data_IF_841173057870
#
_entry.id   IF_841173057870
#
_cell.length_a   1.000
_cell.length_b   1.000
_cell.length_c   1.000
_cell.angle_alpha   90.00
_cell.angle_beta   90.00
_cell.angle_gamma   90.00
#
_symmetry.space_group_name_H-M   'P 1'
#
loop_
_entity.id
_entity.type
_entity.pdbx_description
1 polymer ?
#
# COMPACT_ATOMS: atom_id res chain seq x y z
N UNK A 1 3.27 31.85 -60.75
CA UNK A 1 1.84 31.89 -61.12
C UNK A 1 1.60 30.76 -59.90
N UNK A 2 0.60 31.01 -59.26
CA UNK A 2 -0.42 32.09 -58.71
C UNK A 2 -1.00 31.57 -57.89
N UNK A 3 -1.82 32.22 -56.63
CA UNK A 3 -2.59 32.24 -55.79
C UNK A 3 -2.51 31.65 -54.32
N UNK A 4 -2.32 31.75 -53.13
CA UNK A 4 -3.50 32.72 -52.69
C UNK A 4 -4.45 32.23 -51.59
N UNK A 5 -4.60 32.97 -50.45
CA UNK A 5 -5.39 33.30 -49.76
C UNK A 5 -4.81 32.16 -48.73
N UNK A 6 -4.86 32.76 -47.40
CA UNK A 6 -5.41 33.79 -46.47
C UNK A 6 -6.88 33.44 -45.58
N UNK A 7 -7.50 32.70 -44.64
CA UNK A 7 -7.74 33.06 -43.94
C UNK A 7 -8.18 33.16 -42.59
N UNK A 8 -7.68 34.48 -41.98
CA UNK A 8 -7.76 35.08 -40.42
C UNK A 8 -9.37 35.01 -40.41
N UNK A 9 -9.48 33.92 -38.92
CA UNK A 9 -10.86 34.54 -38.54
C UNK A 9 -10.99 35.09 -37.04
N UNK A 10 -10.74 36.15 -36.98
CA UNK A 10 -10.45 36.70 -35.85
C UNK A 10 -11.98 36.78 -34.50
N UNK A 11 -11.54 36.92 -32.86
CA UNK A 11 -12.50 37.49 -31.97
C UNK A 11 -13.21 36.86 -31.97
N UNK A 12 -13.45 36.25 -30.01
CA UNK A 12 -13.69 37.20 -29.53
C UNK A 12 -15.13 36.87 -28.64
N UNK A 13 -15.64 36.88 -27.32
CA UNK A 13 -15.20 37.75 -26.02
C UNK A 13 -14.46 37.40 -24.68
N UNK A 14 -13.99 37.80 -24.23
CA UNK A 14 -13.20 37.55 -22.46
C UNK A 14 -15.12 37.69 -21.69
N UNK A 15 -14.86 37.41 -20.30
CA UNK A 15 -15.92 37.82 -19.01
C UNK A 15 -16.20 36.51 -18.50
N UNK A 16 -16.26 36.61 -16.90
CA UNK A 16 -17.04 37.26 -15.81
C UNK A 16 -16.26 36.77 -14.75
N UNK A 17 -16.24 37.07 -13.87
CA UNK A 17 -15.66 37.18 -12.43
C UNK A 17 -15.29 36.27 -11.55
N UNK A 18 -14.50 36.50 -10.34
CA UNK A 18 -14.79 37.71 -9.54
C UNK A 18 -14.98 36.86 -8.21
N UNK A 19 -14.34 36.73 -7.07
CA UNK A 19 -14.39 36.53 -6.23
C UNK A 19 -13.14 35.98 -5.27
N UNK A 20 -12.52 37.61 -4.71
CA UNK A 20 -11.27 37.27 -3.53
C UNK A 20 -12.06 37.25 -2.40
N UNK A 21 -11.50 36.06 -1.42
CA UNK A 21 -11.91 35.73 -0.19
C UNK A 21 -11.76 37.65 1.08
N UNK A 22 -12.87 37.53 1.12
CA UNK A 22 -12.37 38.63 2.40
C UNK A 22 -11.26 38.23 3.39
N UNK A 23 -10.75 39.14 3.49
CA UNK A 23 -9.35 40.24 4.43
C UNK A 23 -10.54 40.39 5.30
N UNK A 24 -10.38 38.66 6.50
CA UNK A 24 -10.55 39.36 8.34
C UNK A 24 -10.07 39.45 8.77
N UNK A 25 -9.80 40.87 9.17
CA UNK A 25 -8.51 41.73 10.31
C UNK A 25 -9.88 41.75 11.48
N UNK A 26 -8.17 41.43 12.53
CA UNK A 26 -9.18 42.35 13.99
C UNK A 26 -8.84 41.24 14.95
N UNK A 27 -8.48 41.74 16.11
CA UNK A 27 -8.60 41.24 17.58
C UNK A 27 -7.62 39.99 18.19
N UNK A 28 -6.32 40.37 18.47
CA UNK A 28 -6.47 41.64 18.78
C UNK A 28 -6.21 40.42 20.96
N UNK A 29 -5.02 40.33 21.50
CA UNK A 29 -4.81 40.13 23.26
C UNK A 29 -4.07 39.17 23.47
N UNK A 30 -2.73 40.19 23.74
CA UNK A 30 -2.35 39.01 25.14
C UNK A 30 -1.01 38.06 25.14
N UNK A 31 0.16 38.54 25.54
CA UNK A 31 0.66 38.72 26.43
C UNK A 31 1.98 37.67 26.17
N UNK A 32 3.37 38.40 26.61
CA UNK A 32 4.07 37.40 27.90
C UNK A 32 4.46 36.47 27.82
N UNK A 33 5.42 35.46 27.26
CA UNK A 33 7.10 35.26 28.62
C UNK A 33 8.17 35.20 27.30
N UNK A 34 9.09 36.22 27.18
CA UNK A 34 10.62 35.51 27.05
C UNK A 34 10.47 34.19 28.63
N UNK A 35 11.50 33.63 27.81
CA UNK A 35 12.67 33.00 29.21
C UNK A 35 13.33 32.04 28.09
N UNK A 36 14.11 33.25 28.15
CA UNK A 36 16.00 32.39 27.63
C UNK A 36 16.62 31.84 29.13
N UNK A 37 16.45 31.15 29.20
CA UNK A 37 17.75 29.92 29.70
C UNK A 37 18.26 29.58 28.74
N UNK A 38 19.75 29.54 28.70
CA UNK A 38 20.61 28.27 28.50
C UNK A 38 20.86 27.65 29.92
N UNK A 39 21.31 26.54 29.81
CA UNK A 39 22.00 25.67 31.17
C UNK A 39 23.26 25.41 30.76
N UNK A 40 24.54 25.80 31.49
CA UNK A 40 26.04 25.81 31.27
C UNK A 40 26.16 24.52 30.93
N UNK A 41 27.61 24.42 29.99
CA UNK A 41 28.73 23.39 29.88
C UNK A 41 29.51 23.30 31.66
N UNK A 42 29.50 21.90 32.02
CA UNK A 42 30.48 21.28 32.65
C UNK A 42 30.17 20.16 33.26
N UNK A 43 30.92 18.82 32.72
CA UNK A 43 32.61 18.58 33.36
C UNK A 43 32.57 17.83 34.20
N UNK A 44 33.63 16.67 33.87
CA UNK A 44 34.03 15.99 34.91
C UNK A 44 33.61 14.56 34.80
N UNK A 45 34.16 13.62 34.90
CA UNK A 45 34.59 12.54 36.14
C UNK A 45 33.61 11.49 35.64
N UNK A 46 33.85 10.21 35.30
CA UNK A 46 34.87 9.15 36.22
C UNK A 46 34.41 8.04 37.30
N UNK A 47 35.08 6.73 36.78
CA UNK A 47 34.96 5.88 37.46
C UNK A 47 34.16 4.76 38.06
N UNK A 48 34.29 3.75 38.24
CA UNK A 48 33.13 2.50 39.06
C UNK A 48 32.23 2.55 38.98
N UNK A 49 31.79 0.90 38.24
CA UNK A 49 32.31 -0.09 39.37
C UNK A 49 31.26 -0.13 40.51
N UNK A 50 30.35 -1.30 40.32
CA UNK A 50 28.91 -1.52 41.31
C UNK A 50 28.59 -2.46 41.28
N UNK A 51 28.36 -3.86 41.66
CA UNK A 51 27.96 -4.81 41.59
C UNK A 51 26.46 -4.47 42.77
N UNK A 52 25.58 -5.42 42.81
CA UNK A 52 24.75 -5.12 44.46
C UNK A 52 23.38 -4.42 44.00
N UNK A 53 21.77 -5.00 44.06
CA UNK A 53 22.09 -6.49 45.51
C UNK A 53 20.77 -5.46 45.87
N UNK A 54 19.47 -5.98 46.14
CA UNK A 54 18.65 -5.46 46.91
C UNK A 54 17.36 -5.17 46.12
N UNK A 55 16.13 -5.47 45.45
CA UNK A 55 14.84 -5.56 46.70
C UNK A 55 14.62 -4.32 47.45
N UNK A 56 13.65 -3.61 47.55
CA UNK A 56 12.50 -3.14 47.87
C UNK A 56 11.26 -2.59 47.82
N UNK A 57 9.92 -3.16 48.02
CA UNK A 57 9.30 -3.37 48.34
C UNK A 57 8.39 -1.73 48.13
N UNK A 58 7.93 -1.06 47.63
CA UNK A 58 7.40 0.57 47.80
C UNK A 58 6.07 0.46 47.12
N UNK A 59 4.62 -0.22 47.32
CA UNK A 59 3.32 1.35 47.39
C UNK A 59 3.63 2.19 48.19
N UNK A 60 2.96 3.08 47.77
CA UNK A 60 1.53 3.58 47.44
C UNK A 60 1.34 5.24 46.87
N UNK A 61 -0.17 5.76 46.53
CA UNK A 61 -1.20 4.95 47.49
C UNK A 61 -2.67 5.55 46.62
N UNK A 62 -3.51 4.83 46.83
CA UNK A 62 -5.11 5.28 46.26
C UNK A 62 -5.16 6.60 46.17
N UNK A 63 -6.20 6.81 45.28
CA UNK A 63 -7.06 8.02 45.70
C UNK A 63 -8.31 7.90 44.74
N UNK A 64 -9.21 8.03 44.84
CA UNK A 64 -10.23 8.56 46.40
C UNK A 64 -10.75 10.05 45.47
N UNK A 65 -12.19 9.56 44.57
CA UNK A 65 -12.69 10.40 43.81
C UNK A 65 -13.66 9.69 43.73
N UNK A 66 -15.13 9.97 44.61
CA UNK A 66 -16.80 9.87 44.18
C UNK A 66 -16.92 10.97 43.91
N UNK A 67 -18.00 10.72 43.21
CA UNK A 67 -19.07 11.79 42.56
C UNK A 67 -19.41 12.21 41.02
N UNK A 68 -20.97 11.03 40.83
CA UNK A 68 -21.64 11.03 39.99
C UNK A 68 -22.87 10.15 39.29
N UNK A 69 -23.69 10.13 40.60
CA UNK A 69 -24.93 10.14 39.63
C UNK A 69 -25.70 10.43 38.60
N UNK A 70 -26.11 9.76 38.03
CA UNK A 70 -26.75 10.03 37.02
C UNK A 70 -27.06 9.35 35.93
N UNK A 71 -28.01 8.44 35.95
CA UNK A 71 -29.53 8.54 35.10
C UNK A 71 -29.62 7.35 33.94
N UNK A 72 -30.91 6.48 33.86
CA UNK A 72 -30.69 6.38 32.30
C UNK A 72 -30.66 4.64 32.52
N UNK A 73 -31.69 4.06 33.12
CA UNK A 73 -31.89 2.35 32.64
C UNK A 73 -32.50 2.13 31.52
N UNK A 74 -32.19 2.28 30.15
CA UNK A 74 -32.51 2.05 28.61
C UNK A 74 -31.87 0.44 28.50
N UNK A 75 -33.30 -0.11 29.38
CA UNK A 75 -33.59 -1.66 28.77
C UNK A 75 -33.83 -2.12 27.81
N UNK A 76 -32.59 -2.08 26.68
CA UNK A 76 -32.58 -3.13 25.57
C UNK A 76 -33.34 -4.55 25.15
N UNK A 77 -33.83 -5.03 24.14
CA UNK A 77 -35.31 -5.31 23.59
C UNK A 77 -34.52 -6.61 23.83
N UNK A 78 -35.01 -7.92 23.88
CA UNK A 78 -34.26 -8.79 23.93
C UNK A 78 -34.33 -9.59 22.47
N UNK A 79 -32.99 -9.25 21.62
CA UNK A 79 -32.31 -9.63 19.93
C UNK A 79 -33.56 -11.24 20.33
N UNK A 80 -34.47 -10.84 19.00
CA UNK A 80 -34.86 -12.01 18.55
C UNK A 80 -34.04 -13.13 17.76
N UNK A 81 -34.14 -13.82 18.28
CA UNK A 81 -33.83 -14.92 17.58
C UNK A 81 -34.22 -15.38 16.48
N UNK A 82 -33.69 -14.91 15.57
CA UNK A 82 -33.93 -15.31 14.10
C UNK A 82 -33.49 -16.67 13.79
N UNK A 83 -34.60 -17.30 13.70
CA UNK A 83 -34.66 -18.72 13.25
C UNK A 83 -34.19 -19.30 12.18
N UNK A 84 -33.06 -19.72 11.82
CA UNK A 84 -32.57 -20.39 10.40
C UNK A 84 -33.52 -20.84 10.12
N UNK A 85 -33.81 -20.68 8.38
CA UNK A 85 -34.20 -21.31 7.72
C UNK A 85 -33.76 -22.63 7.49
N UNK A 86 -34.69 -23.61 7.19
CA UNK A 86 -34.37 -25.19 7.08
C UNK A 86 -33.53 -25.41 5.78
N UNK A 87 -32.80 -25.95 5.65
CA UNK A 87 -32.35 -26.47 4.84
C UNK A 87 -33.30 -27.08 3.61
N UNK A 88 -33.45 -26.50 2.97
CA UNK A 88 -33.88 -27.05 1.33
C UNK A 88 -33.20 -28.54 1.18
N UNK A 89 -32.96 -29.50 1.31
CA UNK A 89 -32.70 -30.68 0.40
C UNK A 89 -33.92 -31.08 -0.44
N UNK A 90 -33.67 -30.72 -1.90
CA UNK A 90 -33.97 -31.05 -3.05
C UNK A 90 -32.71 -31.32 -4.01
N UNK A 91 -32.95 -32.60 -4.51
CA UNK A 91 -33.29 -33.50 -4.69
C UNK A 91 -33.63 -33.35 -6.57
N UNK A 92 -33.02 -34.37 -7.29
CA UNK A 92 -32.49 -34.37 -8.78
C UNK A 92 -31.10 -33.52 -9.55
N UNK A 93 -30.29 -34.68 -9.28
CA UNK A 93 -29.09 -34.57 -9.89
C UNK A 93 -29.92 -35.07 -11.86
N UNK A 94 -30.31 -34.43 -12.69
CA UNK A 94 -30.77 -34.70 -14.42
C UNK A 94 -29.83 -35.78 -14.44
N UNK A 95 -30.32 -36.89 -15.07
CA UNK A 95 -29.71 -38.29 -15.66
C UNK A 95 -28.89 -37.86 -16.40
N UNK A 96 -27.54 -38.10 -16.59
CA UNK A 96 -26.00 -37.81 -17.66
C UNK A 96 -26.84 -38.67 -19.08
N UNK A 97 -27.34 -37.54 -19.89
CA UNK A 97 -27.07 -38.34 -21.14
C UNK A 97 -26.28 -38.68 -21.72
N UNK A 98 -25.94 -39.83 -22.34
CA UNK A 98 -24.81 -40.33 -22.91
C UNK A 98 -24.82 -39.87 -23.85
N UNK A 99 -23.82 -38.82 -24.32
CA UNK A 99 -23.36 -38.34 -25.17
C UNK A 99 -23.19 -39.92 -26.39
N UNK A 100 -23.84 -39.99 -27.39
CA UNK A 100 -23.43 -41.01 -28.32
C UNK A 100 -21.47 -40.74 -28.63
N UNK A 101 -21.17 -41.74 -29.05
CA UNK A 101 -19.80 -41.70 -29.67
C UNK A 101 -19.44 -40.73 -31.09
N UNK A 102 -18.73 -39.82 -30.89
CA UNK A 102 -18.46 -39.41 -32.52
C UNK A 102 -18.10 -40.18 -33.21
N UNK A 103 -18.98 -40.59 -34.36
CA UNK A 103 -18.54 -40.93 -35.74
C UNK A 103 -17.11 -40.71 -36.15
N UNK A 104 -16.75 -41.63 -36.73
CA UNK A 104 -15.71 -42.17 -36.81
C UNK A 104 -14.89 -40.84 -38.37
N UNK A 105 -14.19 -39.91 -38.07
CA UNK A 105 -13.26 -39.13 -38.89
C UNK A 105 -12.19 -39.54 -39.70
N UNK A 106 -12.52 -40.17 -40.97
CA UNK A 106 -11.34 -40.46 -41.35
C UNK A 106 -10.75 -39.26 -42.10
N UNK A 107 -9.84 -38.82 -41.39
CA UNK A 107 -9.03 -37.63 -41.74
C UNK A 107 -8.10 -38.68 -42.24
N UNK A 108 -7.59 -38.09 -43.57
CA UNK A 108 -6.28 -38.17 -44.17
C UNK A 108 -5.30 -37.79 -43.32
N UNK A 109 -3.96 -38.69 -42.97
CA UNK A 109 -2.83 -38.75 -42.61
C UNK A 109 -1.91 -37.48 -43.48
N UNK A 110 -2.07 -36.38 -43.18
CA UNK A 110 -0.85 -35.64 -43.12
C UNK A 110 -0.06 -35.26 -41.73
N UNK A 111 0.88 -35.81 -42.16
CA UNK A 111 2.07 -36.27 -40.83
C UNK A 111 2.08 -35.22 -40.16
N UNK A 112 2.16 -34.92 -39.12
CA UNK A 112 1.83 -33.97 -38.17
C UNK A 112 3.29 -34.13 -38.37
N UNK A 113 4.49 -33.32 -38.76
CA UNK A 113 5.64 -33.12 -38.44
C UNK A 113 5.51 -32.16 -36.91
N UNK A 114 6.32 -33.28 -36.13
CA UNK A 114 5.99 -32.38 -34.78
C UNK A 114 7.47 -31.18 -34.62
N UNK A 115 6.47 -30.28 -35.12
CA UNK A 115 7.52 -29.32 -35.03
C UNK A 115 7.53 -29.58 -33.14
N UNK A 116 8.95 -29.05 -33.12
CA UNK A 116 10.02 -28.70 -31.65
C UNK A 116 9.13 -27.99 -31.26
N UNK A 117 8.75 -27.38 -30.19
CA UNK A 117 8.40 -26.18 -29.66
C UNK A 117 9.70 -25.62 -29.41
N UNK A 118 9.24 -24.32 -30.52
CA UNK A 118 10.34 -23.12 -30.21
C UNK A 118 11.03 -23.44 -28.56
N UNK A 119 12.22 -23.12 -28.39
CA UNK A 119 12.60 -22.73 -27.29
C UNK A 119 11.88 -21.61 -26.67
N UNK A 120 11.42 -21.53 -25.52
CA UNK A 120 10.82 -20.92 -24.69
C UNK A 120 11.83 -19.01 -24.97
N UNK A 121 11.20 -18.19 -25.19
CA UNK A 121 11.38 -17.17 -25.46
C UNK A 121 12.22 -16.29 -24.03
N UNK A 122 13.25 -16.25 -23.70
CA UNK A 122 13.53 -15.78 -22.61
C UNK A 122 12.40 -14.40 -22.39
N UNK A 123 12.22 -14.21 -20.99
CA UNK A 123 11.18 -13.14 -20.38
C UNK A 123 11.61 -12.24 -20.53
N UNK A 124 10.91 -10.86 -21.06
CA UNK A 124 11.57 -9.88 -21.41
C UNK A 124 11.88 -9.00 -20.45
N UNK A 125 13.11 -8.31 -20.37
CA UNK A 125 13.75 -8.00 -19.13
C UNK A 125 12.98 -6.83 -18.57
N UNK A 126 13.55 -5.97 -17.62
CA UNK A 126 12.60 -4.87 -16.99
C UNK A 126 12.70 -3.84 -18.45
N UNK A 127 10.98 -2.79 -18.71
CA UNK A 127 11.25 -1.99 -19.44
C UNK A 127 11.86 -0.26 -19.00
N UNK A 128 11.92 0.62 -19.82
CA UNK A 128 13.01 1.82 -19.41
C UNK A 128 11.63 2.74 -18.16
N UNK A 129 10.52 2.15 -18.20
CA UNK A 129 9.92 2.61 -17.08
C UNK A 129 9.66 1.96 -16.15
N UNK A 130 9.78 0.80 -15.76
CA UNK A 130 9.56 0.05 -14.59
C UNK A 130 11.48 0.38 -14.36
N UNK A 131 12.10 0.64 -14.85
CA UNK A 131 13.64 0.87 -14.53
C UNK A 131 13.81 2.60 -13.67
N UNK A 132 13.06 3.06 -14.49
CA UNK A 132 12.99 4.84 -13.96
C UNK A 132 12.16 5.19 -12.29
N UNK A 133 11.15 3.93 -12.54
CA UNK A 133 10.18 4.31 -11.20
C UNK A 133 11.11 2.62 -10.30
N UNK A 134 12.01 2.65 -10.24
CA UNK A 134 12.67 1.92 -8.74
C UNK A 134 14.02 2.47 -8.69
N UNK A 135 14.56 1.49 -7.85
CA UNK A 135 15.51 1.95 -6.58
C UNK A 135 16.33 0.46 -7.07
N UNK A 136 17.79 0.63 -7.30
CA UNK A 136 18.69 -0.11 -7.44
C UNK A 136 19.30 -0.34 -6.46
N UNK A 137 19.39 -1.90 -5.65
CA UNK A 137 19.95 -2.19 -4.16
C UNK A 137 21.09 -3.76 -4.48
N UNK A 138 22.14 -3.88 -4.40
CA UNK A 138 22.22 -5.03 -4.28
C UNK A 138 22.31 -5.70 -5.43
N UNK A 139 22.42 -5.24 -6.97
CA UNK A 139 22.15 -6.01 -8.22
C UNK A 139 20.59 -6.20 -8.59
N UNK A 140 20.03 -5.49 -7.29
CA UNK A 140 18.78 -5.61 -7.55
C UNK A 140 17.50 -4.73 -8.10
N UNK A 141 16.79 -4.58 -8.49
CA UNK A 141 15.68 -3.59 -8.89
C UNK A 141 14.92 -3.52 -7.73
N UNK A 142 14.01 -2.55 -6.97
CA UNK A 142 13.12 -2.83 -6.37
C UNK A 142 12.04 -1.31 -6.77
N UNK A 143 10.86 -1.76 -7.00
CA UNK A 143 9.39 -0.87 -7.10
C UNK A 143 8.02 -1.61 -6.53
N UNK A 144 7.66 0.00 -6.57
CA UNK A 144 5.91 -0.42 -6.26
C UNK A 144 5.01 -1.34 -6.87
N UNK A 145 4.47 -2.41 -6.93
CA UNK A 145 4.01 -3.46 -7.58
C UNK A 145 3.35 -2.66 -9.16
N UNK A 146 3.29 -1.30 -8.37
CA UNK A 146 1.76 -0.24 -9.75
C UNK A 146 3.61 0.61 -10.26
N UNK A 147 4.46 0.83 -10.33
CA UNK A 147 5.12 1.47 -10.75
C UNK A 147 5.42 3.31 -9.91
N UNK A 148 4.65 3.36 -9.57
CA UNK A 148 4.68 4.48 -8.74
C UNK A 148 5.99 4.87 -8.37
N UNK A 149 6.20 5.97 -8.52
CA UNK A 149 7.87 6.79 -8.52
C UNK A 149 8.11 6.69 -7.37
N UNK A 150 9.16 6.47 -6.66
CA UNK A 150 9.78 6.31 -5.42
C UNK A 150 9.45 7.98 -4.83
N UNK A 151 9.73 9.18 -5.87
CA UNK A 151 9.69 10.36 -5.20
C UNK A 151 8.14 11.17 -5.08
N UNK A 152 7.05 9.82 -5.51
CA UNK A 152 5.64 10.06 -5.45
C UNK A 152 5.38 10.40 -3.92
N UNK A 153 5.08 11.70 -3.76
CA UNK A 153 4.26 12.60 -2.75
C UNK A 153 2.64 11.95 -2.52
N UNK A 154 2.40 11.33 -2.04
CA UNK A 154 0.93 10.69 -1.36
C UNK A 154 -0.13 11.98 -1.36
N UNK A 155 -1.24 11.47 -2.05
CA UNK A 155 -1.95 12.62 -2.28
C UNK A 155 -2.70 13.56 -0.99
N UNK A 156 -2.38 12.21 -0.06
CA UNK A 156 -2.64 12.51 1.62
C UNK A 156 -1.60 13.10 3.05
N UNK A 157 -1.90 14.18 3.28
CA UNK A 157 -0.62 14.13 4.30
C UNK A 157 -0.05 13.31 5.63
N UNK A 158 0.93 13.75 6.53
CA UNK A 158 1.14 12.36 7.71
C UNK A 158 -0.02 11.63 8.48
N UNK A 159 -1.13 12.48 8.54
CA UNK A 159 -2.50 12.30 9.20
C UNK A 159 -3.35 11.31 8.20
N UNK A 160 -3.68 10.15 8.94
CA UNK A 160 -4.90 9.70 8.01
C UNK A 160 -5.94 9.79 8.44
N UNK A 161 -6.83 10.30 8.09
CA UNK A 161 -8.45 10.91 7.86
C UNK A 161 -9.28 9.63 8.67
N UNK A 162 -9.40 10.01 10.04
CA UNK A 162 -9.95 9.01 10.78
C UNK A 162 -11.54 8.68 10.48
N UNK A 163 -11.74 8.92 9.17
CA UNK A 163 -13.39 8.68 8.89
C UNK A 163 -13.32 8.10 7.25
N UNK A 164 -12.77 6.58 7.31
CA UNK A 164 -12.85 5.95 5.79
C UNK A 164 -14.06 4.70 5.73
N UNK A 165 -14.39 4.95 4.82
CA UNK A 165 -15.61 4.06 4.12
C UNK A 165 -15.05 3.37 3.41
N UNK A 166 -15.11 2.46 4.16
CA UNK A 166 -14.45 0.98 3.51
C UNK A 166 -15.92 -0.04 2.60
N UNK A 167 -17.00 0.77 2.89
CA UNK A 167 -18.07 0.35 2.38
C UNK A 167 -18.65 0.82 0.68
N UNK A 168 -17.71 2.17 0.31
CA UNK A 168 -17.49 2.28 -0.89
C UNK A 168 -16.89 1.73 -1.54
N UNK A 169 -15.66 1.56 -1.27
CA UNK A 169 -14.31 0.23 -2.08
C UNK A 169 -13.79 1.21 -3.07
N UNK A 170 -13.88 2.79 -2.59
CA UNK A 170 -13.36 3.90 -3.54
C UNK A 170 -11.65 4.04 -3.04
N UNK A 171 -11.38 3.29 -2.04
CA UNK A 171 -10.63 3.56 -1.05
C UNK A 171 -8.94 3.23 -1.76
N UNK A 172 -8.19 3.86 -2.31
CA UNK A 172 -6.99 3.92 -3.24
C UNK A 172 -5.70 3.03 -2.08
N UNK A 173 -6.35 2.20 -0.74
CA UNK A 173 -5.83 1.60 0.33
C UNK A 173 -5.71 0.16 -0.06
N UNK A 174 -6.74 -0.10 -1.03
CA UNK A 174 -6.41 -1.47 -1.68
C UNK A 174 -6.18 -1.23 -2.83
N UNK A 175 -4.99 -1.92 -3.16
CA UNK A 175 -4.15 -2.34 -3.98
C UNK A 175 -5.15 -2.89 -5.20
N UNK A 176 -5.55 -2.38 -5.99
CA UNK A 176 -6.63 -3.16 -6.99
C UNK A 176 -5.38 -4.46 -7.30
N UNK A 177 -6.14 -5.57 -7.92
CA UNK A 177 -5.15 -6.87 -7.90
C UNK A 177 -4.26 -6.44 -9.01
N UNK A 178 -2.67 -6.38 -9.24
CA UNK A 178 -2.05 -5.67 -10.16
C UNK A 178 -1.38 -7.19 -10.44
N UNK A 179 -1.52 -7.44 -11.97
CA UNK A 179 -0.49 -8.45 -12.49
C UNK A 179 0.86 -7.84 -11.96
N UNK A 180 1.67 -8.95 -11.13
CA UNK A 180 3.24 -9.13 -11.35
C UNK A 180 3.86 -9.32 -12.58
N UNK A 181 4.54 -7.77 -13.30
CA UNK A 181 5.42 -7.89 -14.32
C UNK A 181 6.69 -9.33 -14.54
N UNK A 182 6.52 -10.04 -15.62
CA UNK A 182 7.72 -11.23 -16.13
C UNK A 182 8.90 -10.65 -15.25
N UNK A 183 9.27 -11.31 -15.04
CA UNK A 183 10.68 -11.63 -13.93
C UNK A 183 11.17 -10.76 -12.49
N UNK A 184 9.86 -10.17 -12.63
CA UNK A 184 9.38 -9.70 -11.06
C UNK A 184 9.30 -10.70 -10.11
N UNK A 185 9.02 -10.44 -8.66
CA UNK A 185 8.68 -11.09 -7.24
C UNK A 185 8.59 -10.49 -6.11
N UNK A 186 7.86 -11.05 -5.38
CA UNK A 186 7.92 -10.06 -3.92
C UNK A 186 9.03 -9.96 -3.01
N UNK A 187 9.39 -8.51 -3.03
CA UNK A 187 10.51 -8.09 -2.45
C UNK A 187 10.32 -8.87 -0.96
N UNK A 188 11.90 -9.35 -0.60
CA UNK A 188 12.16 -9.73 0.98
C UNK A 188 12.40 -8.51 1.77
N UNK A 189 12.07 -8.86 2.99
CA UNK A 189 12.37 -7.40 3.59
C UNK A 189 13.47 -7.84 4.47
N UNK A 190 14.76 -7.08 3.85
CA UNK A 190 16.11 -7.36 4.48
C UNK A 190 16.40 -5.56 5.49
N UNK A 191 17.65 -6.01 6.10
CA UNK A 191 17.37 -4.27 6.78
C UNK A 191 18.13 -3.48 6.11
N UNK A 192 19.28 -4.23 4.62
CA UNK A 192 19.14 -2.63 3.64
C UNK A 192 18.24 -2.64 3.35
N UNK A 193 16.98 -3.34 2.57
CA UNK A 193 15.87 -2.63 1.61
C UNK A 193 15.29 -1.88 2.94
N UNK A 194 15.06 -2.56 4.17
CA UNK A 194 14.02 -1.06 4.88
C UNK A 194 15.03 0.47 5.02
N UNK A 195 16.52 0.33 5.41
CA UNK A 195 17.30 1.47 5.66
C UNK A 195 17.09 1.94 3.85
N UNK A 196 17.52 1.60 3.09
CA UNK A 196 18.11 1.77 1.66
C UNK A 196 16.89 2.35 0.23
N UNK A 197 15.92 1.50 0.83
CA UNK A 197 14.59 1.35 -0.61
C UNK A 197 13.52 1.87 0.20
N UNK A 198 12.74 1.29 1.61
CA UNK A 198 11.60 1.82 2.17
C UNK A 198 12.11 3.24 2.97
N UNK A 199 12.61 2.93 4.36
CA UNK A 199 12.68 4.60 4.73
C UNK A 199 12.68 5.80 3.81
N UNK A 200 13.60 5.88 2.70
CA UNK A 200 14.20 7.15 2.63
C UNK A 200 13.18 7.80 1.68
N UNK A 201 12.16 6.93 0.87
CA UNK A 201 11.37 7.04 -0.09
C UNK A 201 9.87 7.42 0.20
N UNK A 202 9.51 8.33 -0.20
CA UNK A 202 7.55 8.12 -0.22
C UNK A 202 6.71 7.00 -0.65
N UNK A 203 7.17 6.76 -2.24
CA UNK A 203 6.60 5.58 -2.65
C UNK A 203 4.66 6.29 -2.49
N UNK A 204 4.48 7.01 -2.74
CA UNK A 204 2.84 7.61 -2.80
C UNK A 204 1.86 6.73 -1.74
N UNK A 205 2.79 6.58 -0.98
CA UNK A 205 1.97 5.32 0.43
C UNK A 205 2.37 5.71 1.69
N UNK A 206 1.75 5.20 2.53
CA UNK A 206 2.28 5.11 3.96
C UNK A 206 3.03 4.09 4.39
N UNK A 207 2.75 2.67 3.81
CA UNK A 207 3.35 1.45 3.77
C UNK A 207 3.48 0.80 3.05
N UNK A 208 4.74 0.19 2.72
CA UNK A 208 5.15 -0.36 1.85
C UNK A 208 5.02 -2.54 2.49
N UNK A 209 4.69 -3.00 1.72
CA UNK A 209 4.00 -4.34 1.77
C UNK A 209 5.34 -5.77 0.97
N UNK A 210 5.48 -6.50 2.21
CA UNK A 210 6.75 -7.18 1.15
C UNK A 210 6.21 -8.58 1.56
N UNK A 211 6.97 -9.27 0.76
CA UNK A 211 6.63 -11.02 0.79
C UNK A 211 5.69 -11.60 1.69
N UNK A 212 6.66 -11.36 3.09
CA UNK A 212 5.85 -11.84 4.41
C UNK A 212 4.55 -11.76 4.68
N UNK A 213 4.06 -10.14 3.89
CA UNK A 213 3.10 -9.46 4.84
C UNK A 213 3.42 -8.75 5.41
N UNK A 214 5.03 -8.55 6.11
CA UNK A 214 5.52 -7.86 7.07
C UNK A 214 4.96 -6.35 6.20
N UNK A 215 4.68 -5.17 6.88
CA UNK A 215 4.58 -3.73 6.37
C UNK A 215 5.69 -3.32 7.13
N UNK A 216 5.99 -1.65 6.10
CA UNK A 216 7.26 -1.07 6.64
C UNK A 216 6.88 0.41 6.34
N UNK A 217 6.70 1.18 7.18
CA UNK A 217 6.62 2.73 7.32
C UNK A 217 7.37 3.43 6.22
N UNK A 218 6.82 3.84 5.44
CA UNK A 218 7.85 4.76 3.90
C UNK A 218 7.93 6.34 4.75
N UNK A 219 9.06 7.01 4.40
CA UNK A 219 9.17 8.60 4.43
C UNK A 219 8.44 9.50 5.07
N UNK A 220 6.97 9.03 4.73
CA UNK A 220 5.89 9.94 4.59
C UNK A 220 5.09 9.37 6.48
N UNK A 221 5.61 8.88 6.75
CA UNK A 221 5.00 8.16 7.88
C UNK A 221 5.90 9.20 9.28
N UNK A 222 5.60 8.86 10.53
CA UNK A 222 5.83 9.31 11.69
C UNK A 222 7.26 8.30 12.26
N UNK A 223 7.46 7.58 11.62
CA UNK A 223 7.85 6.27 12.18
C UNK A 223 9.27 5.32 10.51
N UNK A 224 9.57 6.07 9.55
CA UNK A 224 10.43 5.23 8.84
C UNK A 224 11.14 4.55 9.13
N UNK A 225 10.88 3.49 8.28
CA UNK A 225 11.51 1.71 8.30
C UNK A 225 11.05 0.91 9.38
N UNK A 226 10.09 1.37 10.29
CA UNK A 226 9.73 0.65 11.11
C UNK A 226 8.55 -0.41 10.64
N UNK A 227 8.44 -1.70 11.16
CA UNK A 227 7.37 -2.56 11.24
C UNK A 227 6.15 -2.07 11.93
N UNK A 228 5.19 -1.84 10.89
CA UNK A 228 3.71 -1.74 11.47
C UNK A 228 2.80 -2.81 11.63
N UNK A 229 2.81 -3.65 10.79
CA UNK A 229 1.91 -4.76 10.92
C UNK A 229 2.21 -5.45 9.93
N UNK A 230 1.17 -7.00 9.90
CA UNK A 230 0.97 -7.66 9.21
C UNK A 230 -0.13 -7.78 8.13
N UNK A 231 -0.09 -7.88 6.76
CA UNK A 231 -1.08 -7.89 6.35
C UNK A 231 -0.98 -9.51 5.23
N UNK A 232 -2.29 -9.55 4.95
CA UNK A 232 -2.82 -10.73 4.30
C UNK A 232 -2.59 -10.25 2.31
N UNK A 233 -1.48 -11.22 1.66
CA UNK A 233 -0.99 -11.36 0.17
C UNK A 233 -2.18 -11.97 -0.17
N UNK A 234 -3.18 -11.64 -1.30
CA UNK A 234 -3.98 -12.49 -1.46
C UNK A 234 -3.58 -12.52 -3.12
N UNK A 235 -2.91 -13.83 -3.54
CA UNK A 235 -3.51 -14.02 -5.18
C UNK A 235 -4.92 -13.88 -6.07
N UNK A 236 -5.02 -12.73 -6.56
CA UNK A 236 -6.33 -12.55 -7.32
C UNK A 236 -6.64 -13.77 -8.49
N UNK A 237 -7.57 -14.61 -9.03
CA UNK A 237 -7.71 -15.21 -10.04
C UNK A 237 -6.65 -15.40 -11.55
N UNK A 238 -6.84 -13.66 -11.86
CA UNK A 238 -6.12 -13.64 -12.99
C UNK A 238 -4.55 -13.38 -12.46
N UNK A 239 -3.97 -13.99 -11.50
CA UNK A 239 -2.90 -13.74 -11.57
C UNK A 239 -2.20 -12.47 -10.59
N UNK A 240 -2.42 -11.44 -10.60
CA UNK A 240 -2.69 -10.14 -10.17
C UNK A 240 -2.51 -10.51 -8.44
N UNK A 241 -1.90 -9.67 -7.16
CA UNK A 241 -1.17 -9.81 -6.10
C UNK A 241 -2.36 -8.75 -5.70
N UNK A 242 -3.26 -8.88 -4.65
CA UNK A 242 -4.31 -7.99 -3.83
C UNK A 242 -4.39 -7.78 -2.65
N UNK A 243 -4.09 -6.75 -1.68
CA UNK A 243 -3.21 -6.90 -0.28
C UNK A 243 -5.56 -6.85 0.24
N UNK A 244 -5.82 -7.94 1.19
CA UNK A 244 -6.46 -8.24 1.89
C UNK A 244 -6.59 -7.90 3.43
N UNK A 245 -8.06 -6.91 3.63
CA UNK A 245 -7.65 -6.41 4.67
C UNK A 245 -8.17 -7.19 6.37
N UNK A 246 -7.54 -7.49 7.05
CA UNK A 246 -8.02 -8.26 8.46
C UNK A 246 -8.46 -7.05 9.08
N UNK A 247 -9.77 -7.11 9.06
CA UNK A 247 -10.81 -6.78 10.25
C UNK A 247 -10.13 -5.90 11.16
N UNK A 248 -9.77 -4.58 11.51
CA UNK A 248 -9.18 -4.33 12.64
C UNK A 248 -9.09 -2.36 12.36
N UNK A 249 -9.11 -1.88 13.76
CA UNK A 249 -8.67 -0.32 13.57
C UNK A 249 -7.89 0.43 12.67
N UNK A 250 -7.43 -0.33 11.41
CA UNK A 250 -5.90 0.24 11.43
C UNK A 250 -6.13 0.55 9.38
N UNK A 251 -7.53 0.47 9.19
CA UNK A 251 -8.31 0.30 7.87
C UNK A 251 -7.89 1.61 6.80
N UNK A 252 -7.17 3.06 7.56
CA UNK A 252 -6.40 4.05 7.32
C UNK A 252 -5.48 3.87 6.60
N UNK A 253 -4.69 3.07 6.60
CA UNK A 253 -3.38 3.38 6.04
C UNK A 253 -3.37 2.85 4.53
N UNK A 254 -2.35 3.52 3.78
CA UNK A 254 -2.34 2.90 2.74
C UNK A 254 -1.07 2.35 2.23
N UNK A 255 -1.25 1.17 1.71
CA UNK A 255 -0.33 0.18 1.91
C UNK A 255 0.01 -0.06 0.07
N UNK A 256 0.94 -0.36 -0.24
CA UNK A 256 1.41 -1.13 -1.67
C UNK A 256 2.26 -2.07 -1.72
N UNK A 257 2.44 -3.07 -2.41
CA UNK A 257 3.63 -4.25 -2.55
C UNK A 257 4.82 -3.31 -3.10
N UNK A 258 5.05 -4.26 -2.47
CA UNK A 258 7.04 -3.94 -2.93
C UNK A 258 7.54 -4.95 -3.54
N UNK A 259 7.62 -5.15 -5.32
CA UNK A 259 8.39 -6.23 -5.65
C UNK A 259 9.87 -5.64 -6.28
N UNK A 260 10.72 -7.07 -6.52
CA UNK A 260 12.27 -6.89 -7.04
C UNK A 260 12.12 -7.61 -7.46
N UNK A 261 13.36 -7.21 -8.58
CA UNK A 261 14.09 -8.03 -10.01
C UNK A 261 15.24 -7.74 -10.26
N UNK A 262 15.75 -9.02 -10.60
CA UNK A 262 17.44 -9.00 -10.55
C UNK A 262 17.56 -7.84 -11.77
N UNK A 263 18.80 -7.20 -11.55
CA UNK A 263 19.59 -6.02 -12.50
C UNK A 263 20.26 -6.78 -14.08
N UNK A 264 19.29 -6.57 -15.08
CA UNK A 264 20.08 -7.28 -16.47
C UNK A 264 21.56 -7.07 -16.41
N UNK A 265 22.06 -8.03 -15.92
CA UNK A 265 23.77 -7.77 -16.17
C UNK A 265 24.36 -8.19 -17.01
N UNK A 266 24.74 -6.96 -17.83
CA UNK A 266 24.90 -7.02 -19.82
C UNK A 266 25.61 -7.97 -20.15
N UNK A 267 26.63 -8.84 -18.84
CA UNK A 267 27.53 -9.85 -19.79
C UNK A 267 26.66 -11.34 -20.09
N UNK A 268 25.62 -10.83 -20.23
CA UNK A 268 24.89 -12.17 -21.46
C UNK A 268 24.22 -12.01 -22.32
N UNK A 269 25.05 -10.93 -23.41
CA UNK A 269 25.13 -10.63 -24.88
C UNK A 269 25.20 -11.73 -25.18
N UNK A 270 24.45 -12.59 -25.79
CA UNK A 270 25.17 -13.96 -26.80
C UNK A 270 26.19 -13.20 -28.08
N UNK A 271 27.56 -13.46 -27.61
CA UNK A 271 28.44 -13.54 -29.02
C UNK A 271 27.90 -13.99 -30.11
N UNK A 272 27.12 -12.95 -30.98
CA UNK A 272 26.92 -12.95 -32.32
C UNK A 272 27.76 -13.77 -33.29
#
# INVERSE_FOLDING_TARGET
MGGGGRRDDSRSPPRRGGRSPPRGGGGGGGGRRENSRSPPRGGGGGGGGGRGGGRDSRSPPRRGGSGGDGGGGGRSPPRRRSRSPPRRSHLGSPPRRERSPPRGYKGTGKSSFRREPSPPKPPPGPTEEQIKNSIELNGKLYAAINFTSPLELPPWGYEVPRHYDNRNRTDPSVTLGNPLPPGWKLAVPDDDVKAQVIKPFPWGTHLLVCETGKTYHTSKSKRPGELEMLWDIERATGGGYKLTYKNGALSFWHARILIECPVPTASHAPET
#
